data_IF_479331366144
#
_entry.id   IF_479331366144
#
_cell.length_a   1.000
_cell.length_b   1.000
_cell.length_c   1.000
_cell.angle_alpha   90.00
_cell.angle_beta   90.00
_cell.angle_gamma   90.00
#
_symmetry.space_group_name_H-M   'P 1'
#
loop_
_entity.id
_entity.type
_entity.pdbx_description
1 polymer ?
#
# COMPACT_ATOMS: atom_id res chain seq x y z
N UNK A 1 -23.93 18.49 -9.18
CA UNK A 1 -22.82 18.24 -8.47
C UNK A 1 -22.74 17.03 -7.96
N UNK A 2 -21.48 16.37 -8.11
CA UNK A 2 -21.16 15.16 -7.70
C UNK A 2 -20.82 14.90 -6.11
N UNK A 3 -21.56 13.41 -5.50
CA UNK A 3 -21.53 13.36 -4.07
C UNK A 3 -20.65 13.58 -3.23
N UNK A 4 -20.19 14.92 -2.67
CA UNK A 4 -19.27 14.95 -1.71
C UNK A 4 -19.00 13.62 -0.57
N UNK A 5 -17.67 13.14 -0.27
CA UNK A 5 -17.45 12.39 0.60
C UNK A 5 -16.58 12.93 1.35
N UNK A 6 -16.47 12.69 3.07
CA UNK A 6 -15.74 12.85 3.95
C UNK A 6 -14.64 12.04 4.10
N UNK A 7 -13.63 12.17 3.51
CA UNK A 7 -11.85 11.60 3.85
C UNK A 7 -11.15 12.25 5.33
N UNK A 8 -10.38 11.22 5.50
CA UNK A 8 -9.64 11.48 7.14
C UNK A 8 -8.55 11.48 6.87
N UNK A 9 -7.29 12.29 7.04
CA UNK A 9 -5.97 11.74 6.91
C UNK A 9 -5.59 11.23 7.97
N UNK A 10 -4.23 10.87 8.50
CA UNK A 10 -3.34 9.76 8.97
C UNK A 10 -3.09 10.84 10.46
N UNK A 11 -3.45 12.03 10.46
CA UNK A 11 -3.16 13.26 11.41
C UNK A 11 -5.11 13.47 12.01
N UNK A 12 -5.80 13.05 11.35
CA UNK A 12 -7.39 12.82 11.78
C UNK A 12 -7.77 14.69 11.44
N UNK A 13 -7.08 15.02 10.54
CA UNK A 13 -8.01 16.44 9.77
C UNK A 13 -9.17 15.40 8.96
N UNK A 14 -10.40 16.36 8.52
CA UNK A 14 -11.55 15.74 7.48
C UNK A 14 -11.08 16.36 6.61
N UNK A 15 -11.37 16.71 5.39
CA UNK A 15 -11.33 16.86 3.53
C UNK A 15 -12.93 16.41 3.63
N UNK A 16 -13.60 17.20 3.04
CA UNK A 16 -15.12 17.41 1.92
C UNK A 16 -14.45 17.19 0.45
N UNK A 17 -14.73 15.80 -0.15
CA UNK A 17 -14.20 16.08 -1.41
C UNK A 17 -15.03 15.29 -2.48
N UNK A 18 -15.44 15.91 -3.61
CA UNK A 18 -16.23 15.23 -4.43
C UNK A 18 -16.15 14.16 -4.97
N UNK A 19 -16.90 13.38 -5.54
CA UNK A 19 -16.22 11.81 -5.91
C UNK A 19 -15.78 11.71 -7.10
N UNK A 20 -15.55 12.93 -8.24
CA UNK A 20 -15.14 12.50 -9.55
C UNK A 20 -13.90 13.11 -9.13
N UNK A 21 -13.46 14.13 -7.93
CA UNK A 21 -11.72 14.28 -7.63
C UNK A 21 -11.15 13.14 -7.02
N UNK A 22 -11.64 12.06 -6.77
CA UNK A 22 -11.02 10.63 -5.91
C UNK A 22 -10.09 10.01 -7.27
N UNK A 23 -9.13 10.32 -6.80
CA UNK A 23 -8.04 9.08 -7.88
C UNK A 23 -8.12 7.71 -6.95
N UNK A 24 -8.19 6.66 -7.97
CA UNK A 24 -8.17 5.44 -7.51
C UNK A 24 -6.73 4.73 -8.52
N UNK A 25 -6.37 4.56 -7.15
CA UNK A 25 -4.46 3.67 -7.36
C UNK A 25 -4.87 2.28 -7.05
N UNK A 26 -4.26 1.23 -7.39
CA UNK A 26 -4.08 0.34 -7.71
C UNK A 26 -2.93 -0.28 -6.61
N UNK A 27 -3.05 -0.98 -5.11
CA UNK A 27 -2.11 -1.45 -3.90
C UNK A 27 -1.78 -2.63 -3.88
N UNK A 28 -0.22 -2.86 -4.23
CA UNK A 28 0.13 -3.75 -3.44
C UNK A 28 0.50 -4.28 -2.39
N UNK A 29 0.56 -5.30 -1.80
CA UNK A 29 1.19 -5.26 -0.18
C UNK A 29 1.60 -6.71 -0.23
N UNK A 30 2.53 -6.75 0.38
CA UNK A 30 3.37 -8.42 0.69
C UNK A 30 3.16 -8.85 2.15
N UNK A 31 2.56 -10.08 2.64
CA UNK A 31 2.38 -10.88 3.23
C UNK A 31 3.79 -11.59 3.51
N UNK A 32 4.93 -11.44 4.36
CA UNK A 32 6.14 -12.09 4.25
C UNK A 32 6.09 -13.29 5.38
N UNK A 33 5.95 -14.29 5.37
CA UNK A 33 5.81 -14.94 7.07
C UNK A 33 7.17 -15.56 6.94
N UNK A 34 7.72 -16.00 8.02
CA UNK A 34 8.94 -16.30 8.56
C UNK A 34 8.90 -16.79 10.17
N UNK A 35 9.41 -18.27 10.67
CA UNK A 35 8.71 -18.66 12.08
C UNK A 35 7.56 -18.19 11.96
N UNK A 36 6.76 -18.38 11.50
CA UNK A 36 5.16 -18.03 12.24
C UNK A 36 4.65 -16.68 12.59
N UNK A 37 5.54 -15.72 12.04
CA UNK A 37 6.03 -13.83 12.37
C UNK A 37 5.20 -13.13 11.24
N UNK A 38 4.63 -12.26 10.60
CA UNK A 38 4.65 -11.49 9.75
C UNK A 38 5.57 -10.25 9.58
N UNK A 39 6.50 -9.99 8.84
CA UNK A 39 7.13 -8.66 8.31
C UNK A 39 6.37 -8.02 8.68
N UNK A 40 6.54 -6.66 9.52
CA UNK A 40 5.89 -5.28 9.32
C UNK A 40 6.45 -4.06 9.06
N UNK A 41 6.55 -3.07 9.00
CA UNK A 41 7.15 -1.97 8.67
C UNK A 41 6.42 -0.99 9.90
N UNK A 42 7.37 -0.32 10.83
CA UNK A 42 6.59 0.95 11.21
C UNK A 42 6.01 2.29 10.65
N UNK A 43 4.98 2.30 10.72
CA UNK A 43 4.06 3.48 10.27
C UNK A 43 3.67 4.49 11.17
N UNK A 44 3.80 5.75 10.88
CA UNK A 44 3.16 6.46 12.08
C UNK A 44 3.20 6.14 13.17
N UNK A 45 1.91 5.91 14.26
CA UNK A 45 1.90 5.31 15.41
C UNK A 45 1.52 3.81 15.39
N UNK A 46 1.83 3.19 14.16
CA UNK A 46 1.78 1.29 13.76
C UNK A 46 2.68 1.00 13.34
N UNK A 47 2.01 0.16 12.71
CA UNK A 47 2.63 -0.92 12.12
C UNK A 47 1.54 -1.25 10.86
N UNK A 48 2.80 -1.41 9.38
CA UNK A 48 1.80 -1.69 8.32
C UNK A 48 2.26 -2.98 7.53
N UNK A 49 1.68 -3.08 6.47
CA UNK A 49 2.52 -4.02 6.02
C UNK A 49 2.86 -3.42 4.48
N UNK A 50 4.15 -4.10 4.13
CA UNK A 50 5.29 -3.31 3.02
C UNK A 50 4.21 -3.28 1.33
N UNK A 51 4.32 -2.68 1.02
CA UNK A 51 3.93 -1.95 0.16
C UNK A 51 3.18 -0.86 -0.44
N UNK A 52 2.97 -0.73 -1.64
CA UNK A 52 2.50 0.86 -1.97
C UNK A 52 1.53 0.87 -3.18
N UNK A 53 1.49 1.71 -4.25
CA UNK A 53 0.60 1.62 -5.13
C UNK A 53 1.66 1.26 -6.56
N UNK A 54 1.02 1.14 -7.69
CA UNK A 54 1.63 -0.07 -8.33
C UNK A 54 2.21 1.27 -9.73
N UNK A 55 2.96 1.36 -9.56
CA UNK A 55 3.35 2.33 -11.25
C UNK A 55 2.86 2.33 -12.40
N UNK A 56 2.61 3.38 -13.39
CA UNK A 56 2.68 3.07 -15.11
C UNK A 56 3.79 1.94 -15.38
N UNK A 57 3.40 1.09 -15.72
CA UNK A 57 4.10 0.32 -16.25
C UNK A 57 4.88 -0.76 -15.93
N UNK A 58 4.76 -1.00 -13.96
CA UNK A 58 4.93 -2.06 -13.81
C UNK A 58 3.74 -3.29 -13.34
N UNK A 59 4.52 -4.36 -13.48
CA UNK A 59 3.30 -5.60 -13.00
C UNK A 59 3.33 -5.28 -11.67
N UNK A 60 1.91 -6.25 -11.48
CA UNK A 60 1.76 -6.79 -9.85
C UNK A 60 3.17 -6.94 -9.14
N UNK A 61 4.10 -7.65 -9.65
CA UNK A 61 5.25 -8.72 -9.00
C UNK A 61 6.44 -7.22 -8.94
N UNK A 62 6.56 -6.87 -10.00
CA UNK A 62 7.48 -5.52 -10.25
C UNK A 62 7.04 -4.59 -9.25
N UNK A 63 6.36 -4.33 -8.82
CA UNK A 63 5.94 -3.25 -7.81
C UNK A 63 6.43 -3.55 -6.37
N UNK A 64 5.70 -5.24 -6.12
CA UNK A 64 5.64 -5.28 -4.91
C UNK A 64 7.20 -5.57 -4.42
N UNK A 65 8.24 -6.28 -5.62
CA UNK A 65 9.77 -6.30 -5.40
C UNK A 65 10.30 -4.98 -5.44
N UNK A 66 9.89 -3.82 -6.19
CA UNK A 66 10.43 -2.71 -5.65
C UNK A 66 10.06 -1.90 -3.75
N UNK A 67 8.57 -2.42 -4.25
CA UNK A 67 8.52 -1.81 -2.47
C UNK A 67 9.32 -2.26 -1.24
N UNK A 68 8.71 -3.65 -1.21
CA UNK A 68 9.61 -4.51 -0.64
C UNK A 68 11.49 -4.41 -0.35
N UNK A 69 11.69 -3.79 -1.59
CA UNK A 69 13.44 -3.04 -1.97
C UNK A 69 13.47 -2.16 -0.94
N UNK A 70 12.57 -0.95 -1.39
CA UNK A 70 12.33 0.50 -0.85
C UNK A 70 12.10 0.54 1.12
N UNK A 71 11.35 -0.33 1.41
CA UNK A 71 11.01 0.08 2.89
C UNK A 71 11.79 -1.07 3.79
N UNK A 72 12.60 -1.94 3.15
CA UNK A 72 13.39 -3.00 4.08
C UNK A 72 14.51 -3.04 3.66
N UNK A 73 14.71 -2.93 2.54
CA UNK A 73 16.04 -3.21 1.94
C UNK A 73 16.55 -4.66 1.22
N UNK A 74 15.35 -5.41 1.31
CA UNK A 74 14.92 -7.09 1.01
C UNK A 74 15.49 -6.95 -0.12
N UNK A 75 15.62 -8.31 -0.51
CA UNK A 75 15.27 -8.48 -2.20
C UNK A 75 14.37 -10.11 -1.93
N UNK A 76 13.35 -9.91 -2.82
CA UNK A 76 12.83 -11.44 -2.65
C UNK A 76 12.18 -11.34 -3.63
N UNK A 77 11.65 -12.61 -4.01
CA UNK A 77 10.37 -13.23 -5.01
C UNK A 77 8.94 -13.66 -4.85
N UNK A 78 8.22 -12.87 -5.36
CA UNK A 78 7.17 -13.22 -4.92
C UNK A 78 6.65 -14.77 -5.46
N UNK A 79 5.98 -15.53 -4.62
CA UNK A 79 5.76 -17.22 -4.75
C UNK A 79 3.81 -16.90 -5.38
N UNK A 80 3.04 -16.38 -4.59
CA UNK A 80 1.65 -16.29 -5.24
C UNK A 80 1.26 -14.96 -4.96
N UNK A 81 0.19 -14.56 -5.44
CA UNK A 81 -0.44 -13.56 -6.13
C UNK A 81 -2.14 -13.95 -5.23
N UNK A 82 -2.28 -12.96 -4.26
CA UNK A 82 -4.20 -13.18 -3.80
C UNK A 82 -4.54 -11.98 -4.28
N UNK A 83 -5.98 -12.08 -4.73
CA UNK A 83 -6.51 -11.06 -5.99
C UNK A 83 -7.83 -11.22 -5.44
#
# INVERSE_FOLDING_TARGET
MTKPIICKDVFGNQYTVPVDELNIRVGVYAVIIEDNKILLTRQWDGYSLIGGGVEKGETIEESIVREVKEETGLTIMPDKIIH
#
